data_IF_442088375791
#
_entry.id   IF_442088375791
#
_cell.length_a   1.000
_cell.length_b   1.000
_cell.length_c   1.000
_cell.angle_alpha   90.00
_cell.angle_beta   90.00
_cell.angle_gamma   90.00
#
_symmetry.space_group_name_H-M   'P 1'
#
loop_
_entity.id
_entity.type
_entity.pdbx_description
1 polymer ?
#
# COMPACT_ATOMS: atom_id res chain seq x y z
N UNK A 1 -10.17 -7.66 7.65
CA UNK A 1 -9.77 -6.84 6.56
C UNK A 1 -9.48 -5.99 7.67
N UNK A 2 -7.88 -4.94 6.85
CA UNK A 2 -7.49 -3.81 7.40
C UNK A 2 -7.14 -2.79 6.26
N UNK A 3 -7.61 -1.65 6.78
CA UNK A 3 -7.63 -0.23 5.64
C UNK A 3 -6.17 0.08 6.03
N UNK A 4 -4.99 0.55 5.17
CA UNK A 4 -4.25 1.46 5.50
C UNK A 4 -4.31 2.72 4.42
N UNK A 5 -3.34 3.40 4.96
CA UNK A 5 -2.93 4.66 4.25
C UNK A 5 -1.32 4.70 4.26
N UNK A 6 -0.86 5.04 2.66
CA UNK A 6 0.20 4.89 2.23
C UNK A 6 0.28 6.08 1.37
N UNK A 7 1.65 6.65 1.94
CA UNK A 7 2.18 7.90 0.97
C UNK A 7 3.48 7.47 0.31
N UNK A 8 3.36 8.17 -1.36
CA UNK A 8 4.47 7.91 -1.83
C UNK A 8 5.92 9.07 -1.71
N UNK A 9 6.72 9.05 -2.39
CA UNK A 9 7.12 10.06 -2.40
C UNK A 9 7.49 11.13 -3.35
N UNK A 10 5.99 11.25 -3.99
CA UNK A 10 5.51 12.38 -4.70
C UNK A 10 4.81 12.48 -3.71
N UNK A 11 4.57 12.32 -2.18
CA UNK A 11 3.25 12.69 -1.28
C UNK A 11 1.95 12.20 -2.11
N UNK A 12 1.49 11.47 -2.77
CA UNK A 12 0.90 10.88 -3.43
C UNK A 12 0.13 9.77 -2.73
N UNK A 13 -0.98 10.62 -1.57
CA UNK A 13 -1.95 10.08 -0.76
C UNK A 13 -2.63 8.39 -1.63
N UNK A 14 -2.26 7.22 -0.98
CA UNK A 14 -3.04 6.32 -1.40
C UNK A 14 -3.64 5.48 -0.43
N UNK A 15 -4.57 4.82 -0.33
CA UNK A 15 -5.51 3.71 0.00
C UNK A 15 -5.07 2.43 -0.23
N UNK A 16 -5.24 1.37 0.79
CA UNK A 16 -5.39 0.42 0.42
C UNK A 16 -5.86 -0.83 1.11
N UNK A 17 -6.95 -1.84 1.24
CA UNK A 17 -7.40 -2.80 1.58
C UNK A 17 -6.06 -3.96 1.98
N UNK A 18 -5.95 -4.72 2.70
CA UNK A 18 -5.10 -6.18 2.87
C UNK A 18 -6.00 -7.05 4.20
N UNK A 19 -5.56 -8.53 3.75
CA UNK A 19 -5.84 -9.37 4.93
C UNK A 19 -4.81 -9.70 6.07
N UNK A 20 -3.52 -8.71 5.81
CA UNK A 20 -2.63 -8.69 6.81
C UNK A 20 -2.86 -7.87 7.61
N UNK A 21 -2.48 -8.14 9.13
CA UNK A 21 -2.07 -6.76 9.90
C UNK A 21 -0.54 -6.18 9.82
N UNK A 22 -0.98 -5.47 10.60
CA UNK A 22 0.05 -4.15 10.45
C UNK A 22 1.83 -4.62 10.64
N UNK A 23 2.02 -5.58 11.21
CA UNK A 23 2.93 -6.58 11.56
C UNK A 23 3.63 -6.69 10.15
N UNK A 24 2.54 -7.36 9.65
CA UNK A 24 3.31 -7.95 8.13
C UNK A 24 3.08 -7.28 7.48
N UNK A 25 2.41 -5.77 6.84
CA UNK A 25 2.84 -4.63 6.23
C UNK A 25 4.02 -4.10 6.34
N UNK A 26 4.23 -4.36 7.82
CA UNK A 26 5.79 -3.35 8.08
C UNK A 26 7.17 -4.50 7.74
N UNK A 27 6.65 -5.71 7.74
CA UNK A 27 8.12 -6.49 7.38
C UNK A 27 8.18 -6.71 5.49
N UNK A 28 6.89 -6.57 4.63
CA UNK A 28 6.80 -5.97 3.59
C UNK A 28 7.24 -4.80 3.35
N UNK A 29 6.95 -3.68 3.78
CA UNK A 29 7.03 -2.62 3.43
C UNK A 29 8.77 -3.02 3.84
N UNK A 30 9.45 -3.06 4.83
CA UNK A 30 10.95 -3.15 4.92
C UNK A 30 12.00 -3.76 4.09
N UNK A 31 11.21 -4.86 3.20
CA UNK A 31 11.82 -5.49 2.29
C UNK A 31 11.79 -4.65 1.32
N UNK A 32 11.01 -4.40 0.98
CA UNK A 32 10.39 -3.89 -0.68
C UNK A 32 11.22 -2.52 -0.55
N UNK A 33 11.69 -2.07 0.82
CA UNK A 33 12.31 -0.68 0.96
C UNK A 33 14.48 -1.19 0.38
N UNK A 34 14.12 -2.20 1.30
CA UNK A 34 15.60 -2.38 0.74
C UNK A 34 15.79 -2.62 -0.32
N UNK A 35 14.94 -3.28 -1.59
CA UNK A 35 15.19 -3.69 -2.83
C UNK A 35 14.92 -2.83 -3.76
N UNK A 36 13.97 -1.76 -3.25
CA UNK A 36 13.52 -0.57 -4.20
C UNK A 36 13.69 0.99 -4.02
N UNK A 37 14.87 1.84 -4.78
CA UNK A 37 15.48 2.93 -4.26
C UNK A 37 14.61 4.13 -4.24
N UNK A 38 13.39 3.99 -5.34
CA UNK A 38 11.95 4.82 -5.07
C UNK A 38 10.97 4.14 -4.64
N UNK A 39 10.27 4.66 -3.78
CA UNK A 39 8.62 4.43 -3.25
C UNK A 39 8.03 4.77 -4.24
N UNK A 40 7.10 3.66 -4.83
CA UNK A 40 6.12 3.76 -5.75
C UNK A 40 5.10 3.22 -5.11
N UNK A 41 3.57 4.02 -4.93
CA UNK A 41 3.17 3.38 -4.01
C UNK A 41 2.13 1.78 -4.88
N UNK A 42 1.66 1.83 -5.93
CA UNK A 42 1.17 1.24 -6.94
C UNK A 42 2.51 0.08 -7.14
N UNK A 43 3.70 0.23 -7.03
CA UNK A 43 4.33 -0.80 -7.27
C UNK A 43 4.57 -1.49 -6.20
N UNK A 44 4.90 -1.12 -4.77
CA UNK A 44 4.16 -1.56 -3.19
C UNK A 44 2.97 -2.55 -3.57
N UNK A 45 1.96 -2.14 -3.73
CA UNK A 45 1.04 -2.57 -3.64
C UNK A 45 0.68 -3.81 -4.89
N UNK A 46 1.28 -3.43 -6.31
CA UNK A 46 1.24 -4.81 -6.94
C UNK A 46 2.08 -5.88 -6.22
N UNK A 47 3.03 -5.81 -5.25
CA UNK A 47 3.82 -6.45 -4.90
C UNK A 47 3.05 -7.17 -3.67
N UNK A 48 2.34 -6.21 -2.85
CA UNK A 48 1.42 -6.64 -2.12
C UNK A 48 0.84 -7.66 -2.46
N UNK A 49 -0.33 -7.29 -3.31
CA UNK A 49 -1.27 -8.17 -4.57
C UNK A 49 -0.92 -9.18 -4.75
N UNK A 50 0.85 -9.72 -4.87
CA UNK A 50 1.67 -10.94 -5.30
C UNK A 50 1.12 -12.17 -4.06
N UNK A 51 1.03 -11.82 -2.87
CA UNK A 51 1.77 -11.73 -1.64
C UNK A 51 -0.13 -12.35 -0.80
N UNK A 52 -0.86 -10.97 -1.12
CA UNK A 52 -2.10 -11.00 -1.25
C UNK A 52 -2.96 -10.63 -2.16
N UNK A 53 -3.48 -11.96 -2.21
CA UNK A 53 -4.94 -11.58 -3.94
C UNK A 53 -5.92 -10.27 -3.24
N UNK A 54 -5.87 -10.21 -1.60
CA UNK A 54 -7.31 -9.59 -1.41
C UNK A 54 -6.48 -8.40 -1.28
N UNK A 55 -5.25 -7.63 -1.47
CA UNK A 55 -4.81 -6.88 -1.30
C UNK A 55 -5.13 -5.56 -2.84
N UNK A 56 -6.03 -4.63 -2.26
CA UNK A 56 -6.31 -3.30 -3.40
C UNK A 56 -6.16 -2.42 -3.03
N UNK A 57 -5.83 -1.50 -4.40
CA UNK A 57 -5.98 -0.13 -4.03
C UNK A 57 -7.30 0.05 -3.78
N UNK A 58 -7.78 1.64 -2.73
CA UNK A 58 -9.03 2.26 -2.45
C UNK A 58 -9.07 3.43 -3.44
N UNK A 59 -9.39 3.83 -4.07
CA UNK A 59 -9.90 5.00 -4.57
C UNK A 59 -10.50 6.23 -3.94
N UNK A 60 -10.01 7.32 -3.47
CA UNK A 60 -10.99 8.07 -2.31
C UNK A 60 -10.97 9.10 -3.03
N UNK A 61 -12.61 9.19 -3.79
CA UNK A 61 -12.86 10.62 -4.26
C UNK A 61 -14.04 11.00 -2.97
N UNK A 62 -13.14 12.51 -3.20
CA UNK A 62 -14.36 13.54 -2.02
C UNK A 62 -15.29 14.11 -2.61
N UNK A 63 -16.91 13.77 -1.72
CA UNK A 63 -17.76 14.80 -1.90
C UNK A 63 -17.81 15.99 -0.79
N UNK A 64 -17.94 16.96 -1.87
CA UNK A 64 -18.42 18.19 -1.38
C UNK A 64 -19.78 18.77 -1.37
N UNK A 65 -20.44 19.01 -0.04
CA UNK A 65 -21.58 19.77 0.30
C UNK A 65 -21.34 21.16 0.35
#
# INVERSE_FOLDING_TARGET
MFYYRIFDDKEELNFFKSSFGYEKIRELMNEYEKTHQEYINRDFIGYLKEQDPEAEIIEVTNIYY
#
